data_IF_394621928230
#
_entry.id   IF_394621928230
#
_cell.length_a   1.000
_cell.length_b   1.000
_cell.length_c   1.000
_cell.angle_alpha   90.00
_cell.angle_beta   90.00
_cell.angle_gamma   90.00
#
_symmetry.space_group_name_H-M   'P 1'
#
loop_
_entity.id
_entity.type
_entity.pdbx_description
1 polymer ?
#
# COMPACT_ATOMS: atom_id res chain seq x y z
N UNK A 1 -3.32 106.50 -12.28
CA UNK A 1 -5.33 105.87 -11.37
C UNK A 1 -5.38 104.53 -11.59
N UNK A 2 -4.31 103.94 -11.53
CA UNK A 2 -4.41 102.41 -11.59
C UNK A 2 -4.79 101.47 -10.42
N UNK A 3 -5.82 100.71 -10.40
CA UNK A 3 -6.14 99.64 -9.14
C UNK A 3 -5.15 98.16 -10.12
N UNK A 4 -4.78 97.69 -8.77
CA UNK A 4 -4.38 96.65 -8.49
C UNK A 4 -5.19 95.83 -8.34
N UNK A 5 -5.79 94.30 -8.99
CA UNK A 5 -5.96 93.40 -8.67
C UNK A 5 -5.40 92.51 -7.57
N UNK A 6 -5.23 91.88 -6.66
CA UNK A 6 -4.43 91.10 -5.84
C UNK A 6 -5.37 89.91 -6.41
N UNK A 7 -4.75 88.71 -6.83
CA UNK A 7 -5.34 87.40 -6.88
C UNK A 7 -4.40 86.31 -5.80
N UNK A 8 -5.40 86.34 -4.89
CA UNK A 8 -5.19 84.77 -4.21
C UNK A 8 -5.33 83.90 -4.40
N UNK A 9 -4.21 82.90 -4.78
CA UNK A 9 -4.16 81.33 -4.48
C UNK A 9 -4.18 80.42 -3.83
N UNK A 10 -5.57 79.90 -3.59
CA UNK A 10 -5.43 79.36 -2.16
C UNK A 10 -4.88 77.46 -3.26
N UNK A 11 -3.38 77.10 -3.11
CA UNK A 11 -2.92 75.46 -2.96
C UNK A 11 -3.79 74.55 -1.99
N UNK A 12 -4.78 74.34 -2.55
CA UNK A 12 -5.53 72.88 -1.98
C UNK A 12 -4.01 71.62 -1.38
N UNK A 13 -3.86 71.23 -0.60
CA UNK A 13 -2.58 70.25 -0.20
C UNK A 13 -3.48 68.74 -0.24
N UNK A 14 -3.73 68.18 -1.25
CA UNK A 14 -4.71 67.22 -1.06
C UNK A 14 -3.51 65.77 -0.39
N UNK A 15 -3.76 65.46 0.74
CA UNK A 15 -2.76 64.40 1.95
C UNK A 15 -3.27 63.08 0.99
N UNK A 16 -2.89 62.28 -0.16
CA UNK A 16 -3.00 61.16 -0.36
C UNK A 16 -3.01 60.22 0.84
N UNK A 17 -3.93 59.56 1.58
CA UNK A 17 -3.25 58.87 2.75
C UNK A 17 -3.31 57.31 2.07
N UNK A 18 -2.52 57.02 1.52
CA UNK A 18 -2.28 55.53 0.81
C UNK A 18 -2.07 54.59 2.26
N UNK A 19 -3.20 54.25 2.13
CA UNK A 19 -3.49 53.13 3.53
C UNK A 19 -2.50 51.61 2.83
N UNK A 20 -1.40 51.56 3.48
CA UNK A 20 -1.07 50.43 3.06
C UNK A 20 -1.86 48.95 3.50
N UNK A 21 -2.68 48.16 3.23
CA UNK A 21 -3.18 47.22 3.73
C UNK A 21 -1.74 46.54 2.93
N UNK A 22 -1.61 45.66 4.63
CA UNK A 22 -0.51 44.74 4.62
C UNK A 22 -1.07 43.87 4.25
N UNK A 23 -1.23 43.24 3.18
CA UNK A 23 -1.82 41.94 3.17
C UNK A 23 -0.70 40.72 3.93
N UNK A 24 -1.37 40.31 5.40
CA UNK A 24 -0.82 39.15 5.72
C UNK A 24 -1.23 38.00 5.01
N UNK A 25 -0.78 37.14 4.50
CA UNK A 25 -0.35 35.95 4.40
C UNK A 25 -0.52 35.26 5.63
N UNK A 26 -2.13 34.69 5.96
CA UNK A 26 -2.29 33.54 6.63
C UNK A 26 -2.14 32.67 6.18
N UNK A 27 -0.46 32.25 6.26
CA UNK A 27 -0.62 30.48 6.43
C UNK A 27 -1.32 29.93 7.73
N UNK A 28 -2.30 29.11 6.66
CA UNK A 28 -3.52 28.23 7.46
C UNK A 28 -2.46 27.21 7.15
N UNK A 29 -1.98 26.98 8.42
CA UNK A 29 -1.24 25.79 8.70
C UNK A 29 -2.58 24.99 9.54
N UNK A 30 -3.28 24.21 8.37
CA UNK A 30 -4.41 23.81 8.51
C UNK A 30 -4.44 22.25 9.32
N UNK A 31 -4.42 22.67 10.61
CA UNK A 31 -4.48 21.77 11.29
C UNK A 31 -5.67 20.65 11.32
N UNK A 32 -5.16 19.59 10.18
CA UNK A 32 -6.46 18.83 9.98
C UNK A 32 -6.33 18.11 11.20
N UNK A 33 -7.63 17.55 11.58
CA UNK A 33 -7.66 15.75 12.56
C UNK A 33 -6.93 14.79 11.91
N UNK A 34 -5.94 13.88 12.77
CA UNK A 34 -5.07 13.46 12.46
C UNK A 34 -5.83 11.87 13.35
N UNK A 35 -5.39 11.04 12.35
CA UNK A 35 -5.88 9.44 12.78
C UNK A 35 -5.12 8.92 13.98
N UNK A 36 -5.35 7.66 14.30
CA UNK A 36 -4.87 7.21 15.77
C UNK A 36 -4.01 5.97 15.19
N UNK A 37 -2.82 5.86 15.71
CA UNK A 37 -1.68 4.08 15.27
C UNK A 37 -1.93 3.40 16.75
N UNK A 38 -2.34 2.28 16.51
CA UNK A 38 -2.46 1.89 17.62
C UNK A 38 -1.35 0.24 17.51
N UNK A 39 -0.29 0.54 18.12
CA UNK A 39 0.65 -0.31 17.86
C UNK A 39 0.49 -1.53 19.21
N UNK A 40 1.30 -3.06 19.07
CA UNK A 40 1.48 -4.11 20.09
C UNK A 40 0.48 -4.29 20.63
N UNK A 41 -0.45 -4.68 18.89
CA UNK A 41 -1.78 -5.02 19.27
C UNK A 41 -1.46 -6.55 18.45
N UNK A 42 -1.90 -7.59 18.84
CA UNK A 42 -1.90 -9.13 18.53
C UNK A 42 -3.56 -10.33 18.43
N UNK A 43 -3.04 -10.75 17.89
CA UNK A 43 -4.32 -12.06 17.81
C UNK A 43 -3.89 -13.84 18.00
N UNK A 44 -4.24 -14.12 18.72
CA UNK A 44 -4.02 -15.10 18.89
C UNK A 44 -4.48 -16.48 18.03
N UNK A 45 -3.83 -17.20 16.80
CA UNK A 45 -3.80 -17.84 15.95
C UNK A 45 -4.07 -19.25 16.45
N UNK A 46 -5.39 -20.18 16.03
CA UNK A 46 -5.31 -21.48 16.52
C UNK A 46 -4.87 -22.22 15.34
N UNK A 47 -4.67 -21.82 14.30
CA UNK A 47 -3.71 -22.39 13.09
C UNK A 47 -2.51 -22.53 13.21
N UNK A 48 -1.76 -21.15 13.16
CA UNK A 48 -0.37 -21.25 13.79
C UNK A 48 -0.05 -21.55 15.37
N UNK A 49 -0.73 -21.83 16.03
CA UNK A 49 -0.60 -22.00 17.82
C UNK A 49 0.64 -20.94 18.34
N UNK A 50 0.13 -19.36 17.62
CA UNK A 50 1.03 -18.68 18.27
C UNK A 50 0.21 -17.03 17.89
N UNK A 51 1.05 -16.06 18.59
CA UNK A 51 0.22 -14.72 18.26
C UNK A 51 0.93 -14.40 17.22
N UNK A 52 0.31 -13.51 16.21
CA UNK A 52 0.45 -12.83 14.78
C UNK A 52 0.37 -11.32 15.51
N UNK A 53 0.99 -10.72 15.55
CA UNK A 53 1.19 -9.04 16.03
C UNK A 53 0.43 -8.71 14.84
N UNK A 54 0.07 -6.93 15.18
CA UNK A 54 0.00 -6.21 14.20
C UNK A 54 -0.66 -4.68 14.89
N UNK A 55 0.24 -3.46 13.77
CA UNK A 55 -0.83 -2.66 14.50
C UNK A 55 -1.81 -2.02 13.58
N UNK A 56 -2.22 -1.25 13.85
CA UNK A 56 -3.50 -0.36 12.96
C UNK A 56 -3.48 0.81 13.12
N UNK A 57 -3.70 1.65 12.13
CA UNK A 57 -4.55 2.73 11.37
C UNK A 57 -5.76 3.30 11.91
N UNK A 58 -6.53 4.10 12.50
CA UNK A 58 -7.54 4.78 12.52
C UNK A 58 -7.79 5.68 11.56
N UNK A 59 -8.65 6.12 10.86
CA UNK A 59 -9.04 7.33 10.35
C UNK A 59 -9.88 8.59 11.13
N UNK A 60 -9.37 9.88 11.60
CA UNK A 60 -9.33 10.94 11.96
C UNK A 60 -10.93 10.97 12.40
N UNK A 61 -11.77 10.71 12.31
CA UNK A 61 -13.25 10.45 12.67
C UNK A 61 -13.87 8.86 13.15
N UNK A 62 -12.82 8.33 13.33
CA UNK A 62 -12.91 7.00 13.83
C UNK A 62 -13.83 6.58 15.20
N UNK A 63 -13.48 7.12 16.54
CA UNK A 63 -14.07 7.13 17.87
C UNK A 63 -15.40 8.07 17.76
N UNK A 64 -15.38 9.26 16.65
CA UNK A 64 -16.86 9.77 16.68
C UNK A 64 -17.84 9.30 16.07
N UNK A 65 -17.32 8.69 15.30
CA UNK A 65 -18.28 8.46 14.21
C UNK A 65 -18.60 6.42 13.85
N UNK A 66 -20.04 6.28 13.97
CA UNK A 66 -20.80 5.01 14.17
C UNK A 66 -20.98 4.06 12.96
N UNK A 67 -19.97 5.04 11.93
CA UNK A 67 -20.03 3.90 10.47
C UNK A 67 -18.93 3.29 10.54
N UNK A 68 -19.17 1.94 9.46
CA UNK A 68 -17.85 1.27 9.45
C UNK A 68 -17.43 1.71 8.12
N UNK A 69 -15.68 1.11 7.91
CA UNK A 69 -14.57 1.65 6.85
C UNK A 69 -14.22 0.58 6.27
N UNK A 70 -13.97 0.70 5.30
CA UNK A 70 -13.19 0.06 4.17
C UNK A 70 -11.75 0.09 4.79
N UNK A 71 -11.42 -1.23 4.94
CA UNK A 71 -10.05 -2.08 4.97
C UNK A 71 -9.18 -2.06 3.70
N UNK A 72 -7.97 -1.73 4.14
CA UNK A 72 -6.08 -1.92 3.74
C UNK A 72 -6.03 -3.24 4.63
N UNK A 73 -5.26 -4.38 4.18
CA UNK A 73 -4.13 -4.55 4.96
C UNK A 73 -3.23 -4.79 4.18
N UNK A 74 -1.92 -3.67 4.80
CA UNK A 74 -0.65 -3.37 4.13
C UNK A 74 0.23 -4.00 4.91
N UNK A 75 0.88 -4.66 4.09
CA UNK A 75 1.81 -5.71 4.22
C UNK A 75 3.65 -5.11 3.88
N UNK A 76 4.87 -5.79 4.71
CA UNK A 76 5.51 -5.23 5.17
C UNK A 76 6.66 -5.83 4.46
N UNK A 77 7.86 -5.73 4.40
CA UNK A 77 9.24 -6.48 3.35
C UNK A 77 9.78 -7.44 4.48
N UNK A 78 10.47 -7.84 3.85
CA UNK A 78 11.23 -8.79 4.00
C UNK A 78 12.49 -8.42 5.73
N UNK A 79 12.11 -8.87 6.52
CA UNK A 79 12.41 -8.50 8.08
C UNK A 79 12.46 -7.60 8.80
N UNK A 80 10.89 -6.94 8.10
CA UNK A 80 10.35 -5.94 8.40
C UNK A 80 9.20 -6.56 9.69
N UNK A 81 8.42 -5.96 10.11
CA UNK A 81 7.44 -6.37 11.04
C UNK A 81 6.30 -5.26 11.12
N UNK A 82 5.13 -5.36 11.70
CA UNK A 82 3.95 -4.48 11.89
C UNK A 82 4.02 -3.49 12.15
N UNK A 83 5.16 -2.60 12.57
CA UNK A 83 5.77 -1.05 12.71
C UNK A 83 6.40 -0.57 11.78
N UNK A 84 6.65 -0.97 10.88
CA UNK A 84 7.37 -0.72 9.45
C UNK A 84 7.13 0.46 8.67
N UNK A 85 5.56 0.11 8.33
CA UNK A 85 4.96 0.97 7.59
C UNK A 85 4.56 2.60 8.14
N UNK A 86 4.24 2.54 9.69
CA UNK A 86 4.37 3.29 10.26
C UNK A 86 5.48 4.06 10.70
N UNK A 87 7.02 3.72 11.48
CA UNK A 87 8.41 3.68 11.29
C UNK A 87 8.84 4.79 10.12
N UNK A 88 9.25 3.96 9.24
CA UNK A 88 9.95 4.37 7.99
C UNK A 88 9.09 4.88 6.63
N UNK A 89 7.65 4.12 6.96
CA UNK A 89 7.04 4.45 5.89
C UNK A 89 5.83 5.67 5.66
N UNK A 90 5.84 6.38 7.27
CA UNK A 90 5.55 7.57 7.81
C UNK A 90 3.58 7.23 6.84
N UNK A 91 2.94 5.99 7.28
CA UNK A 91 1.65 5.71 6.29
C UNK A 91 0.28 6.56 7.07
N UNK A 92 0.56 6.75 8.04
CA UNK A 92 -0.20 7.38 9.12
C UNK A 92 -0.28 9.05 8.59
N UNK A 93 0.48 9.48 8.53
CA UNK A 93 0.66 11.05 7.85
C UNK A 93 0.71 11.28 6.61
N UNK A 94 0.44 9.92 5.34
CA UNK A 94 0.45 10.11 4.34
C UNK A 94 -1.30 9.73 3.87
N UNK A 95 -1.68 8.97 5.01
CA UNK A 95 -2.99 8.59 4.89
C UNK A 95 -3.78 10.24 5.45
N UNK A 96 -3.70 10.45 6.61
CA UNK A 96 -4.11 11.67 7.00
C UNK A 96 -3.95 12.73 5.91
N UNK A 97 -3.38 13.54 5.59
CA UNK A 97 -3.32 14.35 4.43
C UNK A 97 -3.95 13.76 3.16
N UNK A 98 -4.06 12.29 2.47
CA UNK A 98 -4.76 12.57 1.68
C UNK A 98 -6.68 12.00 1.93
N UNK A 99 -6.81 11.79 3.39
CA UNK A 99 -8.25 11.88 3.57
C UNK A 99 -8.76 13.58 3.96
N UNK A 100 -7.56 14.59 4.06
CA UNK A 100 -7.59 15.89 4.10
C UNK A 100 -8.16 16.47 3.04
N UNK A 101 -7.08 16.06 1.85
CA UNK A 101 -7.37 16.52 0.65
C UNK A 101 -8.63 16.04 0.06
N UNK A 102 -9.16 15.17 0.31
CA UNK A 102 -10.25 14.14 -0.03
C UNK A 102 -9.76 13.24 -1.08
N UNK A 103 -8.48 12.97 -1.21
CA UNK A 103 -7.76 12.26 -2.13
C UNK A 103 -8.07 10.60 -2.20
N UNK A 104 -8.38 10.62 -0.63
CA UNK A 104 -9.26 8.62 -0.53
C UNK A 104 -9.95 9.31 0.49
N UNK A 105 -11.21 8.26 0.65
CA UNK A 105 -12.14 8.09 1.65
C UNK A 105 -11.37 7.98 3.02
N UNK A 106 -11.93 8.10 4.06
CA UNK A 106 -11.26 7.53 5.41
C UNK A 106 -11.58 5.89 5.18
N UNK A 107 -10.47 5.29 5.83
CA UNK A 107 -10.18 3.76 5.54
C UNK A 107 -9.27 3.43 7.01
N UNK A 108 -9.41 2.28 7.69
CA UNK A 108 -8.64 1.24 8.28
C UNK A 108 -7.09 0.57 7.32
N UNK A 109 -6.42 0.69 8.05
CA UNK A 109 -5.23 0.53 7.65
C UNK A 109 -4.70 -0.19 8.46
N UNK A 110 -4.56 -1.84 8.32
CA UNK A 110 -3.81 -3.05 9.19
C UNK A 110 -2.65 -3.57 8.43
N UNK A 111 -2.13 -3.74 9.68
CA UNK A 111 -0.16 -3.89 9.55
C UNK A 111 0.04 -5.05 10.03
N UNK A 112 -0.26 -6.17 9.59
CA UNK A 112 -0.10 -7.46 10.56
C UNK A 112 1.92 -8.01 10.32
N UNK A 113 2.42 -8.41 10.90
CA UNK A 113 3.33 -8.76 11.61
C UNK A 113 3.44 -10.44 10.55
N UNK A 114 4.36 -10.72 10.18
CA UNK A 114 4.41 -12.23 9.10
C UNK A 114 5.46 -13.34 8.75
N UNK A 115 6.06 -12.10 9.72
CA UNK A 115 7.32 -12.46 9.99
C UNK A 115 8.61 -12.49 8.19
N UNK A 116 9.57 -13.84 8.00
CA UNK A 116 9.46 -14.03 6.86
C UNK A 116 8.95 -14.95 5.87
N UNK A 117 7.37 -15.08 6.22
CA UNK A 117 6.65 -16.18 5.85
C UNK A 117 6.48 -15.96 4.50
N UNK A 118 6.27 -14.99 3.64
CA UNK A 118 6.42 -14.71 2.44
C UNK A 118 4.41 -14.68 2.11
N UNK A 119 4.43 -14.26 2.85
CA UNK A 119 2.63 -14.62 3.00
C UNK A 119 2.25 -15.53 2.34
N UNK A 120 2.51 -16.63 2.36
CA UNK A 120 2.14 -17.78 1.75
C UNK A 120 2.00 -19.28 2.81
N UNK A 121 1.68 -19.96 2.63
CA UNK A 121 1.77 -21.57 3.92
C UNK A 121 3.37 -22.11 3.52
N UNK A 122 4.20 -22.39 4.04
CA UNK A 122 5.44 -23.21 3.96
C UNK A 122 5.25 -24.16 2.68
N UNK A 123 6.38 -24.38 2.31
CA UNK A 123 6.14 -25.74 1.59
C UNK A 123 5.89 -27.42 2.75
N UNK A 124 6.75 -27.02 3.52
CA UNK A 124 6.16 -27.92 4.91
C UNK A 124 5.43 -28.21 5.63
N UNK A 125 4.48 -26.67 5.75
CA UNK A 125 3.32 -26.73 6.51
C UNK A 125 3.71 -26.19 8.01
N UNK A 126 5.05 -25.68 8.52
CA UNK A 126 5.47 -25.24 9.59
C UNK A 126 4.85 -24.39 9.90
N UNK A 127 4.55 -22.84 8.82
CA UNK A 127 4.47 -21.59 8.75
C UNK A 127 2.92 -21.63 7.63
N UNK A 128 1.51 -21.87 8.34
CA UNK A 128 0.20 -21.68 7.12
C UNK A 128 -0.08 -20.82 7.05
N UNK A 129 0.76 -19.42 7.35
CA UNK A 129 0.44 -18.07 6.85
C UNK A 129 -0.86 -17.66 6.14
N UNK A 130 -0.82 -17.90 4.85
CA UNK A 130 -2.02 -17.60 4.17
C UNK A 130 -2.62 -18.15 5.00
N UNK A 131 -3.26 -19.61 5.14
CA UNK A 131 -4.37 -19.79 6.11
C UNK A 131 -4.78 -18.73 7.31
N UNK A 132 -3.83 -18.83 8.37
CA UNK A 132 -3.98 -17.64 9.31
C UNK A 132 -4.08 -16.21 8.97
N UNK A 133 -3.68 -15.81 7.63
CA UNK A 133 -4.37 -14.33 7.52
C UNK A 133 -6.06 -13.96 6.55
N UNK A 134 -6.37 -15.47 5.63
CA UNK A 134 -7.20 -15.38 5.19
C UNK A 134 -8.73 -16.05 6.61
N UNK A 135 -8.21 -17.19 7.05
CA UNK A 135 -9.32 -18.14 7.65
C UNK A 135 -8.91 -17.57 9.11
N UNK A 136 -8.81 -17.12 10.01
CA UNK A 136 -8.51 -16.41 11.08
C UNK A 136 -8.48 -14.60 11.74
N UNK A 137 -7.03 -14.29 10.56
CA UNK A 137 -6.72 -12.74 10.68
C UNK A 137 -7.42 -11.58 10.70
N UNK A 138 -8.09 -11.75 9.55
CA UNK A 138 -9.00 -11.15 8.71
C UNK A 138 -10.79 -11.58 9.29
N UNK A 139 -11.08 -12.46 9.96
CA UNK A 139 -12.27 -12.31 10.50
C UNK A 139 -12.13 -11.66 11.93
N UNK A 140 -11.10 -12.08 12.40
CA UNK A 140 -10.71 -11.36 13.73
C UNK A 140 -10.92 -10.01 13.70
N UNK A 141 -10.28 -9.44 12.75
CA UNK A 141 -9.82 -8.08 12.31
C UNK A 141 -11.38 -7.05 12.26
N UNK A 142 -12.49 -8.05 11.31
CA UNK A 142 -13.48 -7.38 11.27
C UNK A 142 -14.81 -7.44 12.16
N UNK A 143 -14.40 -8.79 13.40
CA UNK A 143 -15.08 -8.44 15.09
C UNK A 143 -14.51 -7.28 15.70
N UNK A 144 -13.34 -7.29 15.20
CA UNK A 144 -12.30 -6.18 16.27
C UNK A 144 -12.89 -4.75 15.99
N UNK A 145 -12.68 -4.29 15.00
CA UNK A 145 -12.77 -3.00 14.05
C UNK A 145 -14.13 -2.84 13.60
N UNK A 146 -14.50 -1.48 13.39
CA UNK A 146 -15.71 -1.22 12.72
C UNK A 146 -15.02 -1.11 10.83
N UNK A 147 -15.25 -2.17 10.51
CA UNK A 147 -15.08 -2.37 8.89
C UNK A 147 -16.33 -2.63 8.40
N UNK A 148 -16.35 -2.38 7.13
CA UNK A 148 -17.10 -2.60 5.93
C UNK A 148 -16.51 -4.14 5.59
N UNK A 149 -17.21 -5.22 5.72
CA UNK A 149 -16.94 -6.92 5.83
C UNK A 149 -17.31 -7.60 4.59
N UNK A 150 -17.62 -6.29 3.68
CA UNK A 150 -17.70 -7.39 1.69
C UNK A 150 -16.43 -6.80 1.38
N UNK A 151 -16.39 -7.97 0.88
CA UNK A 151 -15.34 -7.55 -0.25
C UNK A 151 -14.81 -6.43 -1.02
N UNK A 152 -15.83 -5.72 -1.59
CA UNK A 152 -15.66 -4.75 -2.63
C UNK A 152 -15.07 -3.61 -1.31
N UNK A 153 -15.13 -3.52 -0.05
CA UNK A 153 -14.30 -2.80 0.65
C UNK A 153 -13.17 -3.45 1.50
N UNK A 154 -12.66 -4.36 0.73
CA UNK A 154 -11.32 -4.57 1.36
C UNK A 154 -10.26 -5.04 0.07
N UNK A 155 -9.10 -4.46 0.73
CA UNK A 155 -7.75 -4.11 -0.04
C UNK A 155 -6.63 -5.09 0.51
N UNK A 156 -5.80 -5.08 0.11
CA UNK A 156 -4.20 -5.70 0.08
C UNK A 156 -3.26 -4.83 -0.51
N UNK A 157 -2.23 -4.22 0.13
CA UNK A 157 -1.02 -3.88 -0.32
C UNK A 157 0.02 -4.17 0.24
N UNK A 158 1.45 -3.85 -0.07
CA UNK A 158 2.38 -3.91 0.21
C UNK A 158 3.61 -4.06 -0.33
N UNK A 159 4.92 -3.75 -0.11
CA UNK A 159 6.11 -3.61 -0.45
C UNK A 159 7.18 -4.98 -0.26
N UNK A 160 7.68 -4.85 -1.37
CA UNK A 160 8.80 -6.16 -1.74
C UNK A 160 8.18 -7.54 -1.29
N UNK A 161 8.51 -8.18 -0.35
CA UNK A 161 7.93 -9.42 -0.19
C UNK A 161 6.34 -9.20 0.30
N UNK A 162 6.29 -8.20 0.86
CA UNK A 162 5.02 -7.79 0.69
C UNK A 162 3.97 -7.36 0.10
N UNK A 163 4.89 -6.64 -0.94
CA UNK A 163 4.73 -6.62 -3.03
C UNK A 163 4.36 -7.81 -3.25
N UNK A 164 4.76 -8.76 -3.23
CA UNK A 164 4.32 -9.98 -3.58
C UNK A 164 2.93 -10.69 -2.94
N UNK A 165 3.44 -10.66 -1.48
CA UNK A 165 2.27 -11.49 -0.60
C UNK A 165 0.76 -10.45 -1.34
N UNK A 166 1.00 -9.04 -1.41
CA UNK A 166 -0.74 -8.56 -1.87
C UNK A 166 -0.94 -9.24 -2.94
N UNK A 167 -0.18 -9.42 -4.29
CA UNK A 167 0.17 -9.99 -5.14
C UNK A 167 -1.06 -11.43 -5.56
N UNK A 168 0.02 -12.50 -4.61
CA UNK A 168 -0.35 -13.63 -4.22
C UNK A 168 -1.67 -13.86 -3.75
N UNK A 169 -2.12 -13.38 -2.25
CA UNK A 169 -3.21 -13.24 -1.79
C UNK A 169 -4.17 -13.19 -2.94
N UNK A 170 -4.18 -11.92 -3.22
CA UNK A 170 -5.46 -11.16 -3.90
C UNK A 170 -5.93 -11.90 -5.31
N UNK A 171 -4.53 -12.93 -5.59
CA UNK A 171 -5.08 -13.56 -6.83
C UNK A 171 -5.49 -14.84 -6.70
N UNK A 172 -4.92 -15.80 -5.43
CA UNK A 172 -5.79 -16.57 -5.15
C UNK A 172 -6.84 -16.52 -4.22
N UNK A 173 -7.10 -15.13 -3.69
CA UNK A 173 -8.34 -15.30 -2.94
C UNK A 173 -9.32 -13.65 -3.60
N UNK A 174 -9.55 -13.91 -4.92
CA UNK A 174 -10.79 -12.42 -5.47
C UNK A 174 -11.90 -12.58 -4.42
N UNK A 175 -12.91 -13.43 -3.95
CA UNK A 175 -13.70 -13.93 -2.99
C UNK A 175 -13.62 -12.68 -2.05
N UNK A 176 -12.22 -12.66 -1.17
CA UNK A 176 -11.74 -11.74 0.12
C UNK A 176 -11.17 -10.20 -0.80
N UNK A 177 -10.39 -10.02 -1.53
CA UNK A 177 -9.84 -8.76 -1.83
C UNK A 177 -10.67 -8.74 -3.08
N UNK A 178 -10.89 -6.89 -3.42
CA UNK A 178 -11.47 -6.63 -4.24
C UNK A 178 -10.17 -5.54 -5.25
N UNK A 179 -9.28 -5.41 -4.88
CA UNK A 179 -8.47 -4.29 -5.03
C UNK A 179 -6.40 -4.59 -4.40
N UNK A 180 -5.43 -4.74 -4.96
CA UNK A 180 -4.43 -4.98 -4.96
C UNK A 180 -3.50 -4.03 -5.13
N UNK A 181 -2.54 -3.32 -4.27
CA UNK A 181 -1.24 -2.44 -4.91
C UNK A 181 -0.51 -3.43 -4.55
N UNK A 182 0.89 -3.12 -5.02
CA UNK A 182 2.05 -3.94 -5.23
C UNK A 182 3.59 -2.86 -5.44
N UNK A 183 4.02 -2.55 -4.40
CA UNK A 183 4.85 -1.95 -4.51
C UNK A 183 6.37 -2.39 -4.47
N UNK A 184 7.55 -2.11 -5.66
CA UNK A 184 8.59 -3.38 -5.71
C UNK A 184 8.38 -4.83 -5.76
N UNK A 185 7.19 -5.11 -5.72
CA UNK A 185 6.80 -6.82 -5.48
C UNK A 185 8.33 -7.45 -5.65
N UNK A 186 8.34 -8.34 -4.76
CA UNK A 186 9.28 -9.58 -4.80
C UNK A 186 9.09 -10.43 -6.01
N UNK A 187 8.86 -10.43 -7.11
CA UNK A 187 7.87 -11.35 -8.35
C UNK A 187 9.45 -11.46 -8.97
N UNK A 188 9.11 -12.68 -8.72
CA UNK A 188 11.21 -13.64 -9.41
C UNK A 188 10.30 -13.62 -11.36
N UNK A 189 10.81 -14.13 -11.88
CA UNK A 189 10.82 -15.43 -13.27
C UNK A 189 11.34 -16.05 -12.60
N UNK A 190 11.22 -17.43 -13.87
CA UNK A 190 11.44 -18.96 -13.72
C UNK A 190 12.92 -18.68 -13.73
N UNK A 191 13.38 -18.14 -15.20
CA UNK A 191 14.91 -18.26 -15.20
C UNK A 191 15.68 -17.29 -13.59
N UNK A 192 15.20 -16.47 -12.98
CA UNK A 192 15.86 -15.66 -11.97
C UNK A 192 16.00 -16.75 -10.77
N UNK A 193 15.08 -17.95 -10.92
CA UNK A 193 15.35 -18.56 -9.76
C UNK A 193 15.86 -19.98 -9.69
N UNK A 194 15.94 -20.18 -11.43
CA UNK A 194 17.00 -21.40 -11.94
C UNK A 194 18.39 -20.76 -11.65
N UNK A 195 18.56 -19.67 -12.07
CA UNK A 195 19.33 -18.97 -11.80
C UNK A 195 20.41 -18.38 -10.67
N UNK A 196 19.69 -18.73 -9.56
CA UNK A 196 20.03 -17.62 -7.81
C UNK A 196 20.94 -19.09 -7.50
N UNK A 197 21.53 -17.76 -6.67
CA UNK A 197 23.09 -18.57 -6.44
C UNK A 197 22.15 -19.90 -5.19
N UNK A 198 22.80 -21.34 -4.70
CA UNK A 198 22.48 -21.90 -3.80
C UNK A 198 22.37 -21.25 -2.32
N UNK A 199 23.14 -20.42 -1.87
CA UNK A 199 23.13 -19.81 -1.09
C UNK A 199 21.98 -18.56 -0.89
N UNK A 200 21.53 -18.03 -2.01
CA UNK A 200 20.47 -17.60 -1.75
C UNK A 200 19.10 -18.34 -1.91
N UNK A 201 19.25 -19.28 -2.70
CA UNK A 201 17.69 -20.29 -3.04
C UNK A 201 17.56 -20.62 -1.23
N UNK A 202 18.76 -21.14 -0.56
CA UNK A 202 18.54 -21.95 0.76
C UNK A 202 18.13 -21.18 1.71
N UNK A 203 19.20 -19.70 1.50
CA UNK A 203 18.61 -18.60 2.54
C UNK A 203 16.99 -17.93 2.73
N UNK A 204 16.72 -18.04 1.66
CA UNK A 204 15.34 -17.16 1.33
C UNK A 204 13.97 -18.06 0.69
N UNK A 205 14.23 -18.81 0.24
CA UNK A 205 13.01 -19.43 -0.83
C UNK A 205 12.94 -21.29 -0.23
N UNK A 206 14.30 -22.07 0.30
CA UNK A 206 13.64 -23.71 0.85
C UNK A 206 12.70 -23.69 1.23
N UNK A 207 12.54 -23.27 2.46
CA UNK A 207 11.21 -23.72 3.70
C UNK A 207 9.97 -22.73 3.03
N UNK A 208 10.39 -21.93 1.92
CA UNK A 208 8.75 -21.31 1.24
C UNK A 208 8.53 -22.15 0.22
N UNK A 209 9.21 -22.34 -0.84
CA UNK A 209 8.93 -23.34 -1.91
C UNK A 209 9.60 -24.88 -1.82
N UNK A 210 9.76 -25.18 -0.93
CA UNK A 210 10.08 -26.48 -0.58
C UNK A 210 12.20 -26.80 -1.59
N UNK A 211 13.23 -27.53 -1.02
CA UNK A 211 14.43 -28.01 -1.48
C UNK A 211 14.35 -28.41 -3.09
N UNK A 212 15.29 -27.62 -3.73
CA UNK A 212 15.73 -28.25 -4.78
C UNK A 212 15.13 -29.97 -4.85
N UNK A 213 14.94 -30.14 -6.36
CA UNK A 213 14.46 -31.85 -6.41
C UNK A 213 14.91 -31.96 -7.55
N UNK A 214 15.77 -33.17 -7.87
CA UNK A 214 16.37 -33.28 -9.10
C UNK A 214 16.88 -32.46 -10.09
N UNK A 215 18.26 -30.90 -9.39
CA UNK A 215 18.86 -30.40 -9.79
C UNK A 215 17.37 -29.02 -10.30
N UNK A 216 16.46 -28.77 -10.01
CA UNK A 216 15.22 -28.09 -10.33
C UNK A 216 14.19 -27.28 -9.12
N UNK A 217 14.17 -26.37 -9.01
CA UNK A 217 13.92 -25.17 -8.49
C UNK A 217 12.21 -25.26 -8.64
N UNK A 218 12.08 -25.61 -10.19
CA UNK A 218 10.92 -24.77 -10.17
C UNK A 218 9.91 -26.10 -9.88
N UNK A 219 9.53 -26.28 -8.73
CA UNK A 219 8.83 -27.42 -8.33
C UNK A 219 7.16 -26.99 -8.66
N UNK A 220 6.36 -27.88 -8.36
CA UNK A 220 4.93 -27.63 -8.67
C UNK A 220 4.32 -26.59 -7.48
N UNK A 221 4.89 -26.61 -6.23
CA UNK A 221 4.87 -25.83 -4.98
C UNK A 221 5.20 -24.10 -5.39
N UNK A 222 6.74 -23.94 -6.00
CA UNK A 222 6.77 -22.57 -6.74
C UNK A 222 5.92 -22.59 -7.68
N UNK A 223 5.29 -23.27 -8.82
CA UNK A 223 4.06 -22.10 -9.85
C UNK A 223 3.01 -22.38 -9.07
N UNK A 224 2.23 -22.91 -7.81
CA UNK A 224 0.98 -22.83 -7.15
C UNK A 224 1.55 -21.35 -6.59
N UNK A 225 2.50 -21.21 -6.45
CA UNK A 225 2.75 -19.37 -5.76
C UNK A 225 4.11 -18.29 -6.57
N UNK A 226 3.95 -18.88 -8.23
CA UNK A 226 4.80 -17.87 -8.81
C UNK A 226 3.31 -17.23 -9.53
N UNK A 227 3.73 -15.74 -8.69
CA UNK A 227 2.82 -14.58 -9.69
C UNK A 227 2.25 -14.80 -11.27
N UNK A 228 3.68 -14.83 -11.73
CA UNK A 228 4.05 -14.77 -13.64
C UNK A 228 2.95 -16.26 -13.88
N UNK A 229 3.37 -17.04 -13.44
CA UNK A 229 2.60 -18.10 -13.55
C UNK A 229 1.18 -18.35 -13.18
N UNK A 230 0.97 -18.16 -12.33
CA UNK A 230 -0.65 -17.77 -11.91
C UNK A 230 -1.31 -16.95 -13.47
N UNK A 231 -0.25 -15.71 -13.04
CA UNK A 231 -1.62 -15.06 -14.56
C UNK A 231 -1.69 -15.32 -15.41
N UNK A 232 -0.31 -16.60 -16.22
CA UNK A 232 -0.43 -17.15 -17.04
C UNK A 232 -1.44 -18.41 -17.34
N UNK A 233 -1.73 -18.80 -16.24
CA UNK A 233 -2.61 -20.14 -16.01
C UNK A 233 -3.86 -20.12 -15.91
N UNK A 234 -4.72 -19.07 -14.71
CA UNK A 234 -5.61 -18.85 -14.02
C UNK A 234 -6.68 -18.80 -15.70
N UNK A 235 -8.03 -18.60 -14.81
CA UNK A 235 -8.82 -18.37 -15.50
C UNK A 235 -9.27 -16.85 -15.46
N UNK A 236 -9.12 -16.23 -16.92
CA UNK A 236 -9.47 -14.33 -17.09
C UNK A 236 -10.68 -14.15 -16.29
N UNK A 237 -11.53 -14.97 -15.85
CA UNK A 237 -12.69 -13.96 -15.53
C UNK A 237 -12.29 -14.16 -13.71
N UNK A 238 -11.58 -15.20 -13.07
CA UNK A 238 -10.97 -15.04 -12.07
C UNK A 238 -9.96 -13.75 -12.08
N UNK A 239 -8.85 -13.59 -12.79
CA UNK A 239 -7.86 -12.65 -12.74
C UNK A 239 -8.73 -11.28 -12.50
N UNK A 240 -9.61 -11.21 -13.65
CA UNK A 240 -10.21 -9.39 -14.19
C UNK A 240 -11.38 -9.54 -12.81
N UNK A 241 -11.65 -10.36 -11.83
CA UNK A 241 -12.23 -9.90 -10.28
C UNK A 241 -11.19 -8.74 -9.55
N UNK A 242 -10.15 -8.59 -9.92
CA UNK A 242 -8.87 -7.91 -8.73
C UNK A 242 -8.56 -6.93 -9.80
N UNK A 243 -8.54 -5.64 -9.20
CA UNK A 243 -7.90 -4.59 -9.51
C UNK A 243 -6.36 -4.40 -8.95
N UNK A 244 -6.09 -4.10 -9.93
CA UNK A 244 -4.36 -3.95 -9.65
C UNK A 244 -3.75 -2.76 -10.25
N UNK A 245 -2.84 -2.54 -8.75
CA UNK A 245 -1.50 -1.38 -9.20
C UNK A 245 0.04 -2.04 -8.76
N UNK A 246 0.46 -1.60 -9.61
CA UNK A 246 2.05 -2.73 -9.54
C UNK A 246 3.11 -1.06 -9.66
N UNK A 247 3.62 -0.65 -9.03
CA UNK A 247 4.51 0.54 -8.88
C UNK A 247 5.97 0.00 -8.56
N UNK A 248 7.18 0.69 -9.33
CA UNK A 248 8.63 0.27 -9.27
C UNK A 248 9.69 1.39 -9.40
N UNK A 249 10.36 1.01 -8.65
CA UNK A 249 11.59 2.16 -9.10
C UNK A 249 12.26 1.55 -10.33
N UNK A 250 13.16 2.38 -11.29
CA UNK A 250 13.27 1.89 -12.24
C UNK A 250 15.05 1.54 -11.97
N UNK A 251 15.70 1.79 -10.89
CA UNK A 251 16.80 1.31 -10.33
C UNK A 251 16.58 0.36 -9.22
N UNK A 252 15.67 -0.18 -9.17
CA UNK A 252 15.07 -1.56 -8.35
C UNK A 252 15.57 -3.03 -8.87
N UNK A 253 16.38 -3.33 -7.63
CA UNK A 253 16.83 -4.71 -8.23
C UNK A 253 15.35 -5.91 -8.73
N UNK A 254 14.36 -5.38 -8.36
CA UNK A 254 13.45 -6.70 -8.42
C UNK A 254 12.58 -5.83 -9.62
N UNK A 255 13.44 -4.71 -10.70
CA UNK A 255 12.75 -4.22 -11.69
C UNK A 255 11.96 -5.20 -12.87
N UNK A 256 13.07 -6.38 -12.76
CA UNK A 256 12.80 -7.32 -14.51
C UNK A 256 11.53 -8.27 -14.24
N UNK A 257 11.42 -8.86 -12.38
CA UNK A 257 10.17 -9.67 -12.24
C UNK A 257 8.83 -9.00 -12.55
N UNK A 258 8.75 -7.34 -11.88
CA UNK A 258 7.74 -6.65 -11.97
C UNK A 258 7.21 -6.03 -13.48
N UNK A 259 8.43 -6.06 -14.18
CA UNK A 259 8.37 -5.46 -15.92
C UNK A 259 7.76 -6.78 -16.48
N UNK A 260 8.05 -7.92 -15.83
CA UNK A 260 7.50 -9.41 -16.76
C UNK A 260 6.24 -9.69 -16.50
N UNK A 261 5.93 -9.41 -14.81
CA UNK A 261 4.48 -8.95 -14.62
C UNK A 261 3.81 -8.76 -15.58
N UNK A 262 4.06 -7.36 -15.88
CA UNK A 262 3.06 -6.87 -16.52
C UNK A 262 2.77 -6.88 -17.87
N UNK A 263 4.03 -7.64 -18.55
CA UNK A 263 4.07 -8.12 -19.97
C UNK A 263 3.40 -9.25 -19.83
N UNK A 264 3.23 -9.97 -18.61
CA UNK A 264 1.99 -11.33 -18.77
C UNK A 264 0.69 -10.41 -18.47
N UNK A 265 0.29 -9.82 -17.57
CA UNK A 265 -1.22 -9.41 -17.60
C UNK A 265 -1.36 -9.05 -18.79
N UNK A 266 -0.91 -8.25 -19.31
CA UNK A 266 -0.97 -7.45 -20.94
C UNK A 266 -1.25 -8.08 -21.66
N UNK A 267 -0.66 -9.20 -21.85
CA UNK A 267 -0.65 -10.63 -23.07
C UNK A 267 -1.68 -11.34 -22.58
N UNK A 268 -2.76 -11.46 -21.35
CA UNK A 268 -3.78 -11.79 -20.92
C UNK A 268 -4.98 -11.37 -20.36
N UNK A 269 -4.67 -10.06 -21.01
CA UNK A 269 -6.18 -9.13 -21.09
C UNK A 269 -6.43 -8.43 -19.78
N UNK A 270 -5.62 -8.64 -18.36
CA UNK A 270 -5.97 -8.37 -17.23
C UNK A 270 -5.69 -6.94 -17.05
N UNK A 271 -6.96 -6.17 -16.38
CA UNK A 271 -6.29 -4.82 -16.45
C UNK A 271 -5.67 -4.62 -15.46
N UNK A 272 -4.73 -3.38 -15.57
CA UNK A 272 -4.26 -3.38 -14.48
C UNK A 272 -3.31 -1.87 -14.90
N UNK A 273 -2.66 -1.07 -13.67
CA UNK A 273 -1.97 -0.17 -13.99
C UNK A 273 -0.58 -0.21 -13.41
N UNK A 274 0.58 -0.23 -14.32
CA UNK A 274 2.11 -0.20 -13.90
C UNK A 274 2.48 1.20 -14.28
N UNK A 275 3.36 1.35 -12.73
CA UNK A 275 4.28 3.19 -12.95
C UNK A 275 5.66 2.17 -12.45
N UNK A 276 6.16 3.27 -13.92
CA UNK A 276 7.86 2.94 -13.41
C UNK A 276 8.37 4.44 -12.93
N UNK A 277 8.99 4.85 -11.80
CA UNK A 277 9.37 6.03 -11.52
C UNK A 277 10.75 5.98 -11.47
N UNK A 278 11.62 7.33 -11.23
CA UNK A 278 12.91 7.22 -10.72
C UNK A 278 12.94 6.80 -9.07
N UNK A 279 13.83 5.78 -8.71
CA UNK A 279 14.14 5.34 -7.37
C UNK A 279 14.32 4.11 -7.42
N UNK A 280 14.78 3.70 -6.06
CA UNK A 280 15.85 1.94 -5.59
C UNK A 280 14.38 1.35 -4.77
N UNK A 281 15.30 0.24 -4.79
CA UNK A 281 14.27 -0.57 -3.52
C UNK A 281 14.85 -0.11 -1.92
N UNK A 282 14.04 1.17 -1.89
CA UNK A 282 13.78 1.73 0.22
C UNK A 282 12.88 2.24 0.58
N UNK A 283 12.97 2.52 1.80
CA UNK A 283 11.96 3.31 2.32
C UNK A 283 11.37 4.90 2.17
N UNK A 284 12.56 5.75 1.30
CA UNK A 284 12.25 6.53 0.43
C UNK A 284 11.62 6.73 -0.58
N UNK A 285 11.47 5.31 -1.39
CA UNK A 285 10.96 5.40 -2.55
C UNK A 285 9.32 4.50 -2.07
N UNK A 286 9.14 3.70 -1.23
CA UNK A 286 7.76 3.79 -0.89
C UNK A 286 6.89 4.32 -0.21
N UNK A 287 7.31 5.22 0.78
CA UNK A 287 6.86 6.34 1.41
C UNK A 287 6.53 7.74 0.89
N UNK A 288 7.26 7.55 -0.43
CA UNK A 288 7.01 8.44 -1.47
C UNK A 288 5.67 8.18 -2.17
N UNK A 289 5.46 7.49 -2.56
CA UNK A 289 4.34 6.35 -3.27
C UNK A 289 3.86 5.75 -2.76
N UNK A 290 3.49 5.28 -1.62
CA UNK A 290 2.21 4.77 -0.30
C UNK A 290 0.85 5.53 -1.19
N UNK A 291 0.58 6.92 -1.22
CA UNK A 291 -0.70 7.30 -1.55
C UNK A 291 -1.43 7.60 -3.13
N UNK A 292 -0.58 7.03 -3.76
CA UNK A 292 -0.71 6.85 -5.09
C UNK A 292 -1.32 5.28 -5.03
N UNK A 293 -1.01 4.28 -4.51
CA UNK A 293 -1.65 3.24 -4.17
C UNK A 293 -2.72 3.01 -3.23
N UNK A 294 -2.57 4.10 -2.24
CA UNK A 294 -3.87 4.37 -1.60
C UNK A 294 -5.07 5.06 -2.39
N UNK A 295 -4.54 6.05 -2.88
CA UNK A 295 -5.57 6.50 -4.43
C UNK A 295 -6.01 5.61 -4.94
N UNK A 296 -5.76 4.36 -5.54
CA UNK A 296 -6.32 3.75 -6.41
C UNK A 296 -7.16 2.72 -6.00
N UNK A 297 -6.97 2.19 -4.60
CA UNK A 297 -7.75 1.31 -3.62
C UNK A 297 -8.89 2.05 -3.35
N UNK A 298 -8.69 3.39 -3.05
CA UNK A 298 -9.36 4.43 -2.68
C UNK A 298 -10.76 4.92 -3.54
N UNK A 299 -10.50 4.91 -5.17
CA UNK A 299 -11.07 4.72 -6.13
C UNK A 299 -12.04 3.55 -6.44
N UNK A 300 -11.62 2.42 -5.72
CA UNK A 300 -12.58 1.00 -5.73
C UNK A 300 -13.82 1.27 -4.90
N UNK A 301 -13.47 1.63 -3.22
CA UNK A 301 -14.06 1.56 -2.30
C UNK A 301 -15.69 2.66 -2.94
N UNK A 302 -15.44 3.45 -3.40
CA UNK A 302 -16.58 4.81 -3.80
C UNK A 302 -17.47 4.16 -5.06
N UNK A 303 -16.98 3.01 -5.64
CA UNK A 303 -17.77 2.40 -7.06
C UNK A 303 -19.39 1.35 -6.17
#
# INVERSE_FOLDING_TARGET
MNKLSFWCFWTILVFCCAEFISAQTVSSSGHYSQGKVIEGLSMQSQIGKRAVNYSVYLPPDYEMSQRSYPVVYLLHGYSDNETAWVQFGEVNASADRAIANRDIPPMIIVMPDAGVSWYINSFDGSNPFEDILIQEFIPYIDKTWSTRKTREFRAVAGLSMGGYGALILSIKNPDVFSSCAAFSAAVFTDNEVKEMSEDRYERFFKNIYGPETNSNRLTQHWHEHSVIHLINTLPEDQLKRVSFYIDNGDDDFLFEGNAMLHIAMRKRGVPHQFRVRDGAHNWTYWRTHITQGLKFIGEGFQR
#
